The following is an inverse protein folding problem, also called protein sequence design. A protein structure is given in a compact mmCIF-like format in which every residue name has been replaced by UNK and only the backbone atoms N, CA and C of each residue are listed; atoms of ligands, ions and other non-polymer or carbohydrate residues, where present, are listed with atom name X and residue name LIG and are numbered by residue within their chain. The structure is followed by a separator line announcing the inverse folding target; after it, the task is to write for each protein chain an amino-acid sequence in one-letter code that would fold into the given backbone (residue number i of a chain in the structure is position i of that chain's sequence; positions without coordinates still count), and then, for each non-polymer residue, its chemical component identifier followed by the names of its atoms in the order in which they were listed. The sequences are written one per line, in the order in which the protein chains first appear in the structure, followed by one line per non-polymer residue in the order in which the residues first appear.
data_IF_690725297511
#
_entry.id   IF_690725297511
#
_cell.length_a   1.000
_cell.length_b   1.000
_cell.length_c   1.000
_cell.angle_alpha   90.00
_cell.angle_beta   90.00
_cell.angle_gamma   90.00
#
_symmetry.space_group_name_H-M   'P 1'
#
loop_
_entity.id
_entity.type
_entity.pdbx_description
1 polymer ?
#
# COMPACT_ATOMS: atom_id res chain seq x y z
N UNK A 1 -8.16 -4.24 6.88
CA UNK A 1 -9.30 -3.84 7.65
C UNK A 1 -10.22 -4.99 6.47
N UNK A 2 -11.13 -5.50 7.15
CA UNK A 2 -11.62 -6.36 5.83
C UNK A 2 -12.63 -6.29 5.40
N UNK A 3 -13.48 -6.45 4.17
CA UNK A 3 -14.38 -5.94 3.15
C UNK A 3 -15.72 -6.43 4.17
N UNK A 4 -15.74 -7.44 5.13
CA UNK A 4 -16.97 -8.29 5.76
C UNK A 4 -17.14 -7.00 6.62
N UNK A 5 -16.83 -5.66 6.94
CA UNK A 5 -17.20 -4.54 7.98
C UNK A 5 -18.80 -3.64 6.91
N UNK A 6 -18.61 -3.97 5.20
CA UNK A 6 -19.51 -3.49 4.35
C UNK A 6 -20.57 -4.51 4.07
N UNK A 7 -20.23 -5.30 4.32
CA UNK A 7 -20.95 -6.54 3.62
C UNK A 7 -22.01 -7.14 4.99
N UNK A 8 -21.81 -7.01 6.13
CA UNK A 8 -22.18 -7.17 7.17
C UNK A 8 -23.79 -6.34 7.59
N UNK A 9 -24.15 -5.17 6.53
CA UNK A 9 -24.92 -4.63 6.09
C UNK A 9 -25.77 -4.75 5.23
N UNK A 10 -25.34 -4.89 4.10
CA UNK A 10 -26.39 -5.38 2.89
C UNK A 10 -26.22 -7.24 2.98
N UNK A 11 -27.21 -6.96 3.51
CA UNK A 11 -28.33 -8.54 2.94
C UNK A 11 -28.50 -8.32 1.02
N UNK A 12 -27.99 -8.99 0.65
CA UNK A 12 -27.84 -8.82 -1.00
C UNK A 12 -28.95 -9.21 -1.39
N UNK A 13 -29.76 -7.90 -1.77
CA UNK A 13 -31.67 -8.61 -1.91
C UNK A 13 -31.80 -8.48 -3.35
N UNK A 14 -31.14 -7.78 -4.00
CA UNK A 14 -31.26 -8.21 -5.14
C UNK A 14 -29.61 -8.80 -6.39
N UNK A 15 -30.06 -9.56 -8.12
CA UNK A 15 -29.11 -10.05 -8.54
C UNK A 15 -28.24 -8.66 -9.16
N UNK A 16 -28.53 -7.51 -9.20
CA UNK A 16 -27.77 -6.23 -9.16
C UNK A 16 -26.83 -6.00 -7.89
N UNK A 17 -26.99 -5.96 -7.33
CA UNK A 17 -26.16 -5.71 -6.00
C UNK A 17 -24.74 -6.71 -6.16
N UNK A 18 -25.59 -8.08 -6.29
CA UNK A 18 -24.38 -9.05 -6.43
C UNK A 18 -23.26 -8.37 -7.51
N UNK A 19 -23.80 -8.33 -8.79
CA UNK A 19 -23.09 -7.96 -9.67
C UNK A 19 -22.28 -6.85 -9.88
N UNK A 20 -22.67 -5.69 -9.03
CA UNK A 20 -22.07 -4.47 -8.67
C UNK A 20 -20.66 -4.56 -7.90
N UNK A 21 -21.10 -6.04 -6.44
CA UNK A 21 -20.06 -6.26 -5.67
C UNK A 21 -19.27 -6.64 -6.36
N UNK A 22 -19.49 -7.64 -6.97
CA UNK A 22 -18.56 -8.43 -7.75
C UNK A 22 -17.41 -7.76 -8.68
N UNK A 23 -18.01 -6.36 -9.54
CA UNK A 23 -17.50 -5.90 -10.13
C UNK A 23 -16.08 -4.62 -9.42
N UNK A 24 -16.75 -4.49 -7.78
CA UNK A 24 -16.04 -3.96 -7.21
C UNK A 24 -14.85 -4.67 -6.18
N UNK A 25 -15.26 -5.60 -6.29
CA UNK A 25 -14.00 -6.74 -5.87
C UNK A 25 -12.70 -7.71 -6.81
N UNK A 26 -13.87 -7.32 -7.66
CA UNK A 26 -12.87 -8.17 -8.85
C UNK A 26 -11.86 -7.00 -9.16
N UNK A 27 -12.19 -5.48 -9.31
CA UNK A 27 -11.79 -4.45 -9.57
C UNK A 27 -10.72 -3.53 -8.85
N UNK A 28 -10.86 -4.30 -7.46
CA UNK A 28 -10.00 -3.67 -5.99
C UNK A 28 -10.34 -2.50 -6.09
N UNK A 29 -12.02 -1.89 -6.27
CA UNK A 29 -12.16 -0.77 -6.54
C UNK A 29 -12.30 0.39 -5.13
N UNK A 30 -12.22 -0.38 -3.89
CA UNK A 30 -12.68 0.11 -2.90
C UNK A 30 -11.16 0.03 -2.40
N UNK A 31 -9.73 -0.49 -2.06
CA UNK A 31 -8.52 -0.71 -2.02
C UNK A 31 -8.11 0.61 -3.25
N UNK A 32 -8.21 0.87 -3.90
CA UNK A 32 -8.08 2.07 -5.02
C UNK A 32 -8.89 3.56 -4.08
N UNK A 33 -9.59 3.27 -3.92
CA UNK A 33 -10.44 4.68 -3.02
C UNK A 33 -9.62 4.74 -1.69
N UNK A 34 -9.46 4.01 -1.24
CA UNK A 34 -8.40 3.81 0.06
C UNK A 34 -7.53 4.47 -0.29
N UNK A 35 -6.34 4.20 -1.27
CA UNK A 35 -5.31 4.56 -1.34
C UNK A 35 -5.36 6.46 -1.84
N UNK A 36 -6.33 6.68 -2.70
CA UNK A 36 -6.19 7.76 -3.52
C UNK A 36 -7.09 9.19 -2.27
N UNK A 37 -7.68 8.70 -1.24
CA UNK A 37 -7.91 9.02 0.19
C UNK A 37 -7.03 9.55 1.22
N UNK A 38 -6.08 8.44 1.53
CA UNK A 38 -4.96 8.53 2.07
C UNK A 38 -3.71 9.44 1.65
N UNK A 39 -3.78 9.38 -0.06
CA UNK A 39 -2.88 10.29 -0.56
C UNK A 39 -3.44 11.61 -0.39
N UNK A 40 -4.62 12.25 -0.45
CA UNK A 40 -5.42 13.58 -0.19
C UNK A 40 -5.05 14.07 1.10
N UNK A 41 -5.89 13.03 2.29
CA UNK A 41 -5.17 13.22 3.48
C UNK A 41 -3.67 13.75 3.81
N UNK A 42 -2.69 12.52 3.29
CA UNK A 42 -1.69 13.17 3.62
C UNK A 42 -0.89 14.34 3.52
N UNK A 43 -1.38 14.58 1.87
CA UNK A 43 -0.86 15.69 0.98
C UNK A 43 -1.17 17.25 1.39
N UNK A 44 -2.71 16.95 1.63
CA UNK A 44 -3.21 18.01 2.04
C UNK A 44 -3.26 19.64 0.85
N UNK A 45 -3.98 18.84 -0.09
CA UNK A 45 -3.56 19.50 -1.57
C UNK A 45 -4.26 21.60 -1.70
N UNK A 46 -3.90 22.40 -1.77
CA UNK A 46 -4.74 23.16 -1.85
C UNK A 46 -6.31 23.35 -3.06
N UNK A 47 -5.66 22.41 -4.07
CA UNK A 47 -6.79 21.77 -5.28
C UNK A 47 -7.26 19.95 -5.13
N UNK A 48 -7.53 19.84 -4.17
CA UNK A 48 -7.85 18.20 -4.69
C UNK A 48 -8.69 17.91 -5.36
N UNK A 49 -9.17 18.00 -6.38
CA UNK A 49 -9.62 17.67 -7.48
C UNK A 49 -8.56 17.52 -8.71
N UNK A 50 -7.96 18.40 -8.55
CA UNK A 50 -6.82 18.46 -9.68
C UNK A 50 -5.52 17.39 -9.55
N UNK A 51 -5.38 17.45 -7.89
CA UNK A 51 -4.62 16.34 -7.49
C UNK A 51 -4.66 15.09 -7.56
N UNK A 52 -6.46 15.00 -7.43
CA UNK A 52 -6.84 13.23 -7.75
C UNK A 52 -6.92 13.45 -9.27
N UNK A 53 -7.06 14.11 -9.84
CA UNK A 53 -7.00 13.32 -11.28
C UNK A 53 -5.92 13.55 -11.90
N UNK A 54 -4.96 14.51 -11.70
CA UNK A 54 -3.13 14.14 -11.86
C UNK A 54 -2.92 12.21 -11.13
N UNK A 55 -2.99 11.90 -10.15
CA UNK A 55 -2.75 11.19 -9.50
C UNK A 55 -3.31 9.76 -10.17
N UNK A 56 -4.79 10.08 -10.45
CA UNK A 56 -5.83 8.72 -11.58
C UNK A 56 -4.93 8.91 -12.84
N UNK A 57 -4.38 10.05 -13.57
CA UNK A 57 -3.46 9.98 -14.54
C UNK A 57 -2.50 9.39 -14.55
N UNK A 58 -1.89 9.36 -13.60
CA UNK A 58 -0.32 8.64 -13.40
C UNK A 58 -0.41 7.48 -13.14
N UNK A 59 -1.61 6.79 -12.15
CA UNK A 59 -2.07 5.46 -12.45
C UNK A 59 -2.28 4.88 -13.26
N UNK A 60 -3.14 5.29 -14.01
CA UNK A 60 -3.35 4.87 -15.54
C UNK A 60 -2.49 4.82 -16.37
N UNK A 61 -1.69 5.42 -16.44
CA UNK A 61 0.18 5.58 -17.33
C UNK A 61 1.08 4.20 -16.52
N UNK A 62 0.83 4.37 -15.32
CA UNK A 62 1.80 3.31 -14.63
C UNK A 62 1.58 1.91 -15.04
N UNK A 63 0.17 1.66 -14.79
CA UNK A 63 -0.72 0.16 -15.69
C UNK A 63 -0.21 0.00 -17.03
N UNK A 64 0.17 0.96 -17.73
CA UNK A 64 0.59 0.67 -19.25
C UNK A 64 1.66 0.25 -19.18
N UNK A 65 2.40 0.92 -18.30
CA UNK A 65 4.13 1.13 -19.00
C UNK A 65 4.81 0.24 -17.67
N UNK A 66 4.23 -0.21 -16.92
CA UNK A 66 4.59 -0.94 -15.54
C UNK A 66 5.70 -0.08 -14.62
N UNK A 67 5.67 1.35 -14.82
CA UNK A 67 6.99 1.94 -14.53
C UNK A 67 5.83 3.14 -13.52
N UNK A 68 6.71 3.72 -12.73
CA UNK A 68 6.36 5.38 -11.56
C UNK A 68 4.91 5.38 -11.29
N UNK A 69 4.70 4.21 -10.75
CA UNK A 69 3.48 4.02 -9.17
C UNK A 69 3.31 4.90 -8.92
N UNK A 70 2.58 6.00 -8.20
CA UNK A 70 2.56 6.97 -7.03
C UNK A 70 2.97 6.22 -5.97
N UNK A 71 3.65 6.08 -5.06
CA UNK A 71 4.08 5.91 -4.33
C UNK A 71 4.08 7.08 -3.51
N UNK A 72 3.24 6.71 -1.90
CA UNK A 72 3.12 7.77 -0.63
C UNK A 72 4.36 7.50 -0.19
N UNK A 73 5.55 6.91 -0.05
CA UNK A 73 6.74 6.69 0.62
C UNK A 73 8.09 7.20 -0.09
N UNK A 74 8.41 8.39 0.34
CA UNK A 74 9.74 9.06 -0.88
C UNK A 74 10.68 8.08 0.01
N UNK A 75 11.94 8.23 -1.03
CA UNK A 75 13.23 7.40 0.07
C UNK A 75 13.42 8.16 1.01
N UNK A 76 13.54 9.27 1.18
CA UNK A 76 13.97 10.25 2.68
C UNK A 76 12.99 9.35 3.66
N UNK A 77 11.31 9.61 3.62
CA UNK A 77 10.82 8.70 4.54
C UNK A 77 11.00 7.40 4.75
N UNK A 78 11.57 6.61 3.79
CA UNK A 78 12.22 4.86 4.27
C UNK A 78 13.12 5.07 4.91
N UNK A 79 13.45 5.84 4.37
CA UNK A 79 15.27 6.59 5.48
C UNK A 79 15.19 6.39 6.58
N UNK A 80 14.12 7.47 6.86
CA UNK A 80 13.80 8.34 8.53
C UNK A 80 12.99 6.95 9.09
N UNK A 81 12.14 6.28 8.36
CA UNK A 81 11.89 4.88 9.11
C UNK A 81 12.85 3.77 9.40
N UNK A 82 13.68 3.60 8.77
CA UNK A 82 14.50 2.74 9.00
C UNK A 82 15.40 3.36 10.38
N UNK A 83 16.16 4.28 10.66
CA UNK A 83 16.43 5.26 11.19
C UNK A 83 15.93 4.62 13.16
N UNK A 84 14.63 4.87 12.82
CA UNK A 84 13.50 4.58 13.96
C UNK A 84 14.07 3.02 14.20
N UNK A 85 13.85 2.32 13.55
CA UNK A 85 13.88 0.66 13.77
C UNK A 85 15.41 0.27 13.93
N UNK A 86 16.47 1.27 13.56
CA UNK A 86 17.86 0.92 14.07
C UNK A 86 18.39 2.43 14.97
N UNK A 87 17.58 2.28 16.65
CA UNK A 87 18.34 3.23 17.08
C UNK A 87 19.62 3.18 17.56
N UNK A 88 20.42 1.99 17.66
CA UNK A 88 21.67 1.98 17.53
C UNK A 88 22.89 2.11 16.28
N UNK A 89 22.07 2.31 15.55
CA UNK A 89 22.77 3.16 14.04
C UNK A 89 23.53 1.80 13.88
N UNK A 90 23.34 0.48 13.79
CA UNK A 90 24.46 -0.46 13.46
C UNK A 90 24.30 -0.99 12.29
N UNK A 91 23.36 -0.48 11.65
CA UNK A 91 23.29 -0.52 9.78
C UNK A 91 22.17 -1.44 9.46
N UNK A 92 21.83 -2.20 10.27
CA UNK A 92 20.73 -3.35 10.41
C UNK A 92 19.69 -3.33 11.09
N UNK A 93 18.50 -3.73 10.70
CA UNK A 93 17.67 -4.16 11.47
C UNK A 93 17.31 -5.84 11.60
N UNK A 94 16.31 -6.22 12.56
CA UNK A 94 15.68 -7.51 12.96
C UNK A 94 14.38 -8.04 11.71
N UNK A 95 14.68 -9.20 11.77
CA UNK A 95 13.65 -9.68 10.94
C UNK A 95 12.10 -9.13 11.50
N UNK A 96 12.25 -9.21 12.95
CA UNK A 96 11.08 -9.30 13.86
C UNK A 96 10.73 -7.62 13.69
N UNK A 97 11.77 -6.92 13.66
CA UNK A 97 11.78 -5.23 13.39
C UNK A 97 11.50 -4.59 12.30
N UNK A 98 11.63 -5.19 11.33
CA UNK A 98 11.35 -5.53 9.59
C UNK A 98 9.53 -6.00 9.11
N UNK A 99 9.49 -6.85 10.17
CA UNK A 99 7.79 -7.41 9.95
C UNK A 99 6.89 -6.48 10.64
N UNK A 100 7.01 -5.57 11.47
CA UNK A 100 6.73 -4.85 12.36
C UNK A 100 6.54 -3.64 11.31
N UNK A 101 7.45 -3.23 10.57
CA UNK A 101 7.58 -2.18 9.73
C UNK A 101 6.42 -2.30 8.50
N UNK A 102 6.88 -3.71 8.29
CA UNK A 102 5.99 -3.86 7.44
C UNK A 102 4.62 -3.97 7.22
N UNK A 103 3.96 -4.58 8.79
CA UNK A 103 2.27 -4.22 9.09
C UNK A 103 2.31 -2.90 9.34
N UNK A 104 2.89 -1.56 9.80
CA UNK A 104 2.75 -0.68 10.06
C UNK A 104 2.18 0.15 8.46
N UNK A 105 3.26 -0.50 7.81
CA UNK A 105 3.11 0.08 6.32
C UNK A 105 1.93 -0.71 5.66
N UNK A 106 1.43 -1.39 6.04
CA UNK A 106 0.08 -2.24 5.59
C UNK A 106 0.49 -3.20 3.97
N UNK A 107 2.14 -3.17 4.20
CA UNK A 107 2.21 -3.75 3.49
C UNK A 107 2.99 -5.68 4.17
N UNK A 108 2.40 -5.83 4.61
CA UNK A 108 2.89 -7.62 5.39
C UNK A 108 1.43 -7.87 5.28
N UNK A 109 1.59 -9.72 4.23
CA UNK A 109 0.09 -10.07 3.89
C UNK A 109 0.08 -11.28 4.98
N UNK A 110 -0.96 -11.45 5.20
CA UNK A 110 -1.59 -12.15 6.04
C UNK A 110 -1.05 -13.64 6.60
N UNK A 111 -0.48 -14.75 5.41
CA UNK A 111 -0.08 -15.42 5.60
C UNK A 111 1.53 -15.23 5.33
N UNK A 112 2.23 -14.47 5.89
CA UNK A 112 3.41 -14.26 5.06
C UNK A 112 4.94 -14.75 6.20
N UNK A 113 5.28 -15.95 6.08
CA UNK A 113 5.94 -16.42 7.26
C UNK A 113 7.59 -15.65 6.62
N UNK A 114 8.47 -14.83 7.32
CA UNK A 114 9.50 -14.07 7.00
C UNK A 114 10.57 -14.88 7.95
N UNK A 115 11.66 -15.04 7.33
CA UNK A 115 12.86 -15.72 8.12
C UNK A 115 13.37 -15.16 8.82
N UNK A 116 13.15 -15.60 10.22
CA UNK A 116 13.52 -15.38 11.59
C UNK A 116 14.91 -14.81 11.87
N UNK A 117 16.00 -15.31 11.01
CA UNK A 117 17.32 -15.36 11.19
C UNK A 117 17.88 -14.31 10.48
N UNK A 118 17.22 -13.74 9.59
CA UNK A 118 17.98 -12.62 8.18
C UNK A 118 17.60 -11.59 8.76
N UNK A 119 19.40 -10.89 8.95
CA UNK A 119 19.90 -9.40 8.84
C UNK A 119 18.89 -8.50 7.77
N UNK A 120 18.54 -7.42 8.12
CA UNK A 120 17.88 -6.51 7.23
C UNK A 120 18.96 -5.07 7.01
N UNK A 121 19.13 -5.04 5.77
CA UNK A 121 20.17 -3.60 5.64
C UNK A 121 19.41 -2.35 5.21
N UNK A 122 19.75 -1.44 5.40
CA UNK A 122 18.88 -0.19 4.52
C UNK A 122 18.56 -0.31 3.40
N UNK A 123 19.14 -0.59 2.36
CA UNK A 123 19.07 -1.50 0.87
C UNK A 123 18.03 -2.17 0.83
N UNK A 124 18.47 -3.09 1.73
CA UNK A 124 17.33 -3.94 1.55
C UNK A 124 16.00 -4.63 2.07
N UNK A 125 15.85 -3.54 3.33
CA UNK A 125 14.73 -2.27 3.27
C UNK A 125 14.11 -1.79 2.50
N UNK A 126 14.55 -0.62 1.83
CA UNK A 126 14.13 0.19 0.51
C UNK A 126 13.73 -0.72 -0.64
N UNK A 127 14.38 -1.90 -0.31
CA UNK A 127 14.00 -2.68 -2.08
C UNK A 127 13.24 -3.34 -1.74
N UNK A 128 12.67 -4.03 -0.85
CA UNK A 128 11.58 -5.04 -0.12
C UNK A 128 10.14 -4.23 -0.19
N UNK A 129 10.06 -3.29 0.46
CA UNK A 129 9.48 -2.40 0.67
C UNK A 129 8.44 -1.21 -0.96
N UNK A 130 9.65 -1.21 -1.83
CA UNK A 130 9.41 -0.49 -3.02
C UNK A 130 8.55 -1.88 -3.95
N UNK A 131 9.40 -2.56 -4.05
CA UNK A 131 8.82 -3.86 -4.30
C UNK A 131 7.22 -4.60 -4.00
N UNK A 132 6.76 -4.53 -2.72
CA UNK A 132 5.27 -4.58 -2.52
C UNK A 132 4.85 -3.64 -2.35
N UNK A 133 5.01 -2.27 -2.28
CA UNK A 133 4.15 -1.61 -3.21
C UNK A 133 3.75 -1.59 -4.42
N UNK A 134 4.90 -1.73 -5.69
CA UNK A 134 4.93 -2.28 -6.45
C UNK A 134 3.88 -3.08 -7.32
N UNK A 135 3.82 -4.31 -6.64
CA UNK A 135 2.93 -5.23 -6.59
C UNK A 135 1.44 -5.07 -6.32
N UNK A 136 0.92 -4.18 -4.99
CA UNK A 136 -0.07 -4.34 -4.73
C UNK A 136 -0.61 -3.13 -6.22
N UNK A 137 0.63 -1.91 -6.60
CA UNK A 137 -0.32 -1.15 -7.72
C UNK A 137 -0.17 -2.22 -8.94
N UNK A 138 0.45 -3.38 -9.31
CA UNK A 138 0.20 -4.28 -10.23
C UNK A 138 -1.43 -5.09 -10.24
N UNK A 139 -1.56 -5.34 -9.10
CA UNK A 139 -2.51 -6.23 -9.05
C UNK A 139 -3.99 -5.16 -8.75
N UNK A 140 -4.06 -4.48 -9.34
CA UNK A 140 -5.12 -2.96 -9.22
C UNK A 140 -5.52 -3.15 -10.98
#
# INVERSE_FOLDING_TARGET
MSFELLTRKLELNSPLEEKALSYLEKHRILDLVVNITTSVLFSRPDKPREFLLNLLARIKIAKITSVDFPYLMEDSNLNSMFEVMDPTNQGFITNVQFREALHTLGLLSPNEELSVEEIITREKFKQEVNKRTHKIWEDF
#
